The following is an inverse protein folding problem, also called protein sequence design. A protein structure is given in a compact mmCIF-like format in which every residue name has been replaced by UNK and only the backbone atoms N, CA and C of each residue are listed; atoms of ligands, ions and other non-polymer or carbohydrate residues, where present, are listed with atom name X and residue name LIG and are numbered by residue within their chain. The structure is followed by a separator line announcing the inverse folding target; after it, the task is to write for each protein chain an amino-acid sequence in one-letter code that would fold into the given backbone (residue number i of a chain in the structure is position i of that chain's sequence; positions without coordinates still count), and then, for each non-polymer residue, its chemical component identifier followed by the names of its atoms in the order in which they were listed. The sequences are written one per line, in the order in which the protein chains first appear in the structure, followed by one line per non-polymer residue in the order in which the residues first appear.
data_IF_171248865417
#
_entry.id   IF_171248865417
#
_cell.length_a   1.000
_cell.length_b   1.000
_cell.length_c   1.000
_cell.angle_alpha   90.00
_cell.angle_beta   90.00
_cell.angle_gamma   90.00
#
_symmetry.space_group_name_H-M   'P 1'
#
loop_
_entity.id
_entity.type
_entity.pdbx_description
1 polymer ?
#
# COMPACT_ATOMS: atom_id res chain seq x y z
N UNK A 1 3.36 -37.40 13.99
CA UNK A 1 4.17 -36.65 13.11
C UNK A 1 3.68 -35.66 13.43
N UNK A 2 3.79 -34.08 14.04
CA UNK A 2 2.94 -33.59 14.03
C UNK A 2 3.71 -31.51 13.53
N UNK A 3 3.70 -31.37 11.85
CA UNK A 3 3.58 -29.94 12.17
C UNK A 3 2.59 -29.32 12.54
N UNK A 4 2.59 -28.85 13.47
CA UNK A 4 1.41 -27.52 13.60
C UNK A 4 1.87 -26.50 12.95
N UNK A 5 1.34 -25.86 11.92
CA UNK A 5 1.96 -25.07 10.73
C UNK A 5 2.16 -23.63 12.00
N UNK A 6 3.20 -23.50 12.22
CA UNK A 6 3.38 -22.30 13.25
C UNK A 6 3.25 -21.41 11.95
N UNK A 7 1.89 -20.68 12.42
CA UNK A 7 1.55 -19.49 11.95
C UNK A 7 2.60 -18.64 11.36
N UNK A 8 3.00 -18.49 10.29
CA UNK A 8 4.24 -17.90 9.49
C UNK A 8 3.95 -16.21 10.26
N UNK A 9 5.51 -15.89 10.85
CA UNK A 9 4.95 -14.83 11.55
C UNK A 9 4.70 -13.95 10.57
N UNK A 10 4.31 -12.54 11.23
CA UNK A 10 3.96 -11.49 10.12
C UNK A 10 5.06 -10.86 8.56
N UNK A 11 6.14 -11.34 9.29
CA UNK A 11 7.55 -10.68 8.27
C UNK A 11 7.40 -11.78 7.40
N UNK A 12 7.36 -13.11 7.54
CA UNK A 12 7.40 -14.69 6.54
C UNK A 12 6.20 -14.58 5.38
N UNK A 13 5.03 -14.36 6.39
CA UNK A 13 3.87 -13.99 5.00
C UNK A 13 3.99 -13.11 3.92
N UNK A 14 4.25 -11.46 4.76
CA UNK A 14 5.27 -10.56 3.90
C UNK A 14 6.12 -10.72 2.87
N UNK A 15 7.05 -11.94 3.44
CA UNK A 15 7.99 -12.14 2.15
C UNK A 15 7.46 -13.14 1.61
N UNK A 16 6.85 -14.26 1.76
CA UNK A 16 6.32 -15.47 0.64
C UNK A 16 5.49 -14.44 -0.35
N UNK A 17 4.24 -13.40 0.13
CA UNK A 17 3.70 -12.81 -1.02
C UNK A 17 4.38 -12.20 -1.83
N UNK A 18 5.54 -11.51 -1.55
CA UNK A 18 6.44 -10.69 -2.12
C UNK A 18 6.65 -11.47 -3.57
N UNK A 19 7.59 -12.51 -2.86
CA UNK A 19 8.24 -13.46 -3.57
C UNK A 19 7.26 -14.24 -5.12
N UNK A 20 6.00 -14.81 -4.30
CA UNK A 20 4.88 -15.26 -4.99
C UNK A 20 4.52 -14.70 -5.80
N UNK A 21 4.42 -13.46 -5.61
CA UNK A 21 3.11 -12.48 -6.25
C UNK A 21 3.98 -11.34 -7.15
N UNK A 22 5.79 -11.65 -7.35
CA UNK A 22 6.36 -11.13 -8.23
C UNK A 22 6.15 -10.87 -9.63
N UNK A 23 6.07 -9.38 -9.77
CA UNK A 23 5.50 -8.47 -11.73
C UNK A 23 4.10 -9.10 -11.79
N UNK A 24 3.31 -9.45 -10.62
CA UNK A 24 1.39 -9.02 -10.47
C UNK A 24 1.34 -7.70 -9.95
N UNK A 25 0.26 -6.97 -10.19
CA UNK A 25 0.04 -5.96 -9.43
C UNK A 25 -0.36 -5.51 -8.20
N UNK A 26 0.07 -6.10 -7.23
CA UNK A 26 -0.04 -6.39 -5.95
C UNK A 26 0.91 -5.43 -4.56
N UNK A 27 2.22 -5.43 -5.06
CA UNK A 27 2.93 -5.25 -4.11
C UNK A 27 2.90 -3.57 -3.48
N UNK A 28 1.99 -2.73 -3.97
CA UNK A 28 1.97 -1.80 -4.13
C UNK A 28 1.27 -1.40 -2.38
N UNK A 29 -0.38 -2.15 -2.62
CA UNK A 29 -1.04 -2.53 -1.77
C UNK A 29 -1.04 -3.02 -0.74
N UNK A 30 0.67 -4.02 -0.52
CA UNK A 30 0.83 -4.56 0.37
C UNK A 30 1.49 -3.45 1.21
N UNK A 31 2.08 -2.43 0.67
CA UNK A 31 3.20 -1.70 1.37
C UNK A 31 2.23 -0.87 2.12
N UNK A 32 1.52 -0.55 1.88
CA UNK A 32 0.30 1.06 2.12
C UNK A 32 -0.58 -0.12 3.53
N UNK A 33 -0.72 -1.33 3.22
CA UNK A 33 -2.22 -1.82 3.93
C UNK A 33 -1.10 -2.50 5.13
N UNK A 34 0.27 -2.59 4.92
CA UNK A 34 0.82 -3.01 6.38
C UNK A 34 1.74 -1.81 6.75
N UNK A 35 1.87 -0.51 6.27
CA UNK A 35 2.33 0.30 7.02
C UNK A 35 3.93 0.67 6.50
N UNK A 36 4.79 -0.34 5.43
CA UNK A 36 6.27 -0.35 5.46
C UNK A 36 6.37 0.75 4.45
N UNK A 37 5.48 1.49 4.11
CA UNK A 37 6.25 2.88 2.78
C UNK A 37 7.42 3.38 3.48
N UNK A 38 7.46 4.17 4.49
CA UNK A 38 8.93 4.82 5.50
C UNK A 38 9.70 3.47 5.11
N UNK A 39 9.43 2.11 5.34
CA UNK A 39 10.97 1.33 5.46
C UNK A 39 11.64 1.02 4.20
N UNK A 40 10.37 0.87 3.11
CA UNK A 40 10.78 0.38 1.52
C UNK A 40 11.41 1.74 0.96
N UNK A 41 10.81 2.92 1.14
CA UNK A 41 11.31 3.72 0.51
C UNK A 41 12.07 5.10 1.11
N UNK A 42 12.42 4.92 2.43
CA UNK A 42 13.20 6.06 3.34
C UNK A 42 12.08 7.60 3.22
N UNK A 43 13.22 8.43 2.69
CA UNK A 43 12.42 10.13 2.63
C UNK A 43 11.84 10.04 1.12
N UNK A 44 12.03 9.22 0.80
CA UNK A 44 10.98 9.15 -0.72
C UNK A 44 9.90 8.92 -0.09
N UNK A 45 9.11 8.93 0.69
CA UNK A 45 7.94 8.34 1.22
C UNK A 45 7.66 9.49 1.53
N UNK A 46 6.26 10.01 0.73
CA UNK A 46 5.14 10.68 1.94
C UNK A 46 3.44 9.87 2.31
N UNK A 47 3.51 10.30 3.30
CA UNK A 47 2.15 9.58 3.37
C UNK A 47 0.88 10.00 2.67
N UNK A 48 0.44 10.92 2.39
CA UNK A 48 0.04 11.22 1.35
C UNK A 48 -0.18 9.69 0.04
N UNK A 49 1.01 9.30 -0.19
CA UNK A 49 1.11 7.77 -1.05
C UNK A 49 0.69 6.74 -0.64
N UNK A 50 -0.30 6.23 0.55
CA UNK A 50 -1.51 5.78 0.94
C UNK A 50 -2.27 5.70 0.09
N UNK A 51 -2.96 6.40 -0.20
CA UNK A 51 -4.03 6.85 -1.32
C UNK A 51 -3.12 7.45 -2.46
N UNK A 52 -4.43 6.61 -4.15
CA UNK A 52 -4.03 7.49 -5.29
C UNK A 52 -5.09 8.83 -4.93
N UNK A 53 -4.76 9.74 -5.63
CA UNK A 53 -4.99 11.45 -5.85
C UNK A 53 -6.21 11.11 -6.39
N UNK A 54 -7.47 12.08 -6.55
CA UNK A 54 -8.24 12.32 -7.24
C UNK A 54 -8.02 12.91 -8.48
N UNK A 55 -8.58 12.52 -9.61
CA UNK A 55 -7.93 13.46 -10.88
C UNK A 55 -8.53 14.65 -10.96
N UNK A 56 -8.19 15.71 -11.06
CA UNK A 56 -8.58 17.06 -11.27
C UNK A 56 -9.64 17.29 -11.88
N UNK A 57 -10.08 16.81 -12.87
CA UNK A 57 -11.23 16.92 -13.41
C UNK A 57 -12.54 16.23 -12.50
N UNK A 58 -12.55 15.66 -12.11
CA UNK A 58 -13.23 14.97 -11.15
C UNK A 58 -13.55 15.96 -9.81
N UNK A 59 -12.86 16.68 -9.29
CA UNK A 59 -12.70 17.66 -8.22
C UNK A 59 -13.25 19.04 -9.00
N UNK A 60 -12.73 19.49 -9.82
CA UNK A 60 -13.61 20.65 -10.79
C UNK A 60 -14.86 20.05 -10.94
N UNK A 61 -15.21 18.96 -11.47
CA UNK A 61 -16.80 18.75 -12.15
C UNK A 61 -17.69 18.68 -10.76
N UNK A 62 -17.09 18.45 -9.59
CA UNK A 62 -18.21 18.67 -8.17
C UNK A 62 -17.82 19.46 -8.18
N UNK A 63 -17.79 20.76 -8.52
CA UNK A 63 -18.01 22.12 -7.95
C UNK A 63 -17.67 22.42 -6.16
N UNK A 64 -16.46 21.50 -6.03
CA UNK A 64 -16.04 22.18 -4.96
C UNK A 64 -16.60 20.66 -3.48
N UNK A 65 -17.53 19.96 -3.82
CA UNK A 65 -17.81 18.72 -3.38
C UNK A 65 -16.94 17.87 -2.96
N UNK A 66 -15.98 17.37 -3.94
CA UNK A 66 -15.11 16.46 -3.90
C UNK A 66 -13.47 17.39 -3.26
N UNK A 67 -13.20 17.14 -2.45
CA UNK A 67 -11.82 17.40 -1.69
C UNK A 67 -10.80 16.30 -2.12
N UNK A 68 -9.29 16.95 -2.64
CA UNK A 68 -8.49 16.37 -2.49
C UNK A 68 -7.73 15.81 -1.22
N UNK A 69 -7.46 14.47 -1.47
CA UNK A 69 -6.98 13.88 -0.33
C UNK A 69 -5.30 14.46 0.66
N UNK A 70 -5.48 14.39 1.88
CA UNK A 70 -4.33 15.53 2.42
C UNK A 70 -2.75 14.76 1.79
N UNK A 71 -1.96 16.09 1.46
CA UNK A 71 -0.79 16.12 0.90
C UNK A 71 -0.77 16.00 -0.54
N UNK A 72 -1.90 15.80 -1.56
CA UNK A 72 -1.92 16.21 -2.93
C UNK A 72 -2.60 17.75 -3.53
#
# INVERSE_FOLDING_TARGET
LGASPKAAGMEALMHERRVELAFEPGRWFDITRWGIGPTVFGSKWKEAFNLFPFPQSEITRSNGLLKQNNGY
#
